data_IF_453746032343
#
_entry.id   IF_453746032343
#
_cell.length_a   1.000
_cell.length_b   1.000
_cell.length_c   1.000
_cell.angle_alpha   90.00
_cell.angle_beta   90.00
_cell.angle_gamma   90.00
#
_symmetry.space_group_name_H-M   'P 1'
#
loop_
_entity.id
_entity.type
_entity.pdbx_description
1 polymer ?
#
# COMPACT_ATOMS: atom_id res chain seq x y z
N UNK A 1 -17.69 16.75 -22.53
CA UNK A 1 -17.60 16.00 -21.23
C UNK A 1 -15.92 15.45 -21.20
N UNK A 2 -15.89 13.90 -21.79
CA UNK A 2 -14.40 13.63 -21.56
C UNK A 2 -12.90 14.22 -22.42
N UNK A 3 -13.48 14.30 -23.91
CA UNK A 3 -12.30 15.69 -23.89
C UNK A 3 -11.70 17.05 -23.24
N UNK A 4 -13.09 17.86 -22.91
CA UNK A 4 -12.65 18.45 -21.38
C UNK A 4 -11.75 18.44 -20.27
N UNK A 5 -12.11 17.37 -19.93
CA UNK A 5 -11.07 16.63 -18.46
C UNK A 5 -9.80 15.97 -18.91
N UNK A 6 -9.45 16.08 -19.99
CA UNK A 6 -8.22 15.49 -20.61
C UNK A 6 -8.23 13.92 -20.66
N UNK A 7 -9.16 13.27 -20.45
CA UNK A 7 -9.75 11.90 -20.54
C UNK A 7 -8.96 11.50 -22.71
N UNK A 8 -9.68 12.53 -22.99
CA UNK A 8 -9.17 11.53 -24.97
C UNK A 8 -7.95 12.09 -25.11
N UNK A 9 -7.05 13.05 -24.40
CA UNK A 9 -5.69 13.79 -24.81
C UNK A 9 -5.10 12.24 -25.27
N UNK A 10 -4.41 12.95 -26.58
CA UNK A 10 -2.95 12.30 -26.76
C UNK A 10 -1.82 12.35 -25.70
N UNK A 11 -1.48 11.79 -25.53
CA UNK A 11 -0.36 11.08 -24.54
C UNK A 11 1.10 11.29 -25.40
N UNK A 12 0.89 11.38 -26.35
CA UNK A 12 2.30 11.09 -27.02
C UNK A 12 3.50 10.00 -26.48
N UNK A 13 2.85 8.89 -25.59
CA UNK A 13 3.99 7.87 -25.61
C UNK A 13 4.74 7.27 -26.12
N UNK A 14 5.87 7.68 -25.82
CA UNK A 14 6.88 7.00 -26.76
C UNK A 14 7.30 5.76 -26.60
N UNK A 15 6.60 4.87 -26.56
CA UNK A 15 6.03 3.51 -26.39
C UNK A 15 5.76 3.04 -28.00
N UNK A 16 6.13 1.82 -28.59
CA UNK A 16 6.34 1.10 -29.93
C UNK A 16 4.73 0.51 -29.23
N UNK A 17 3.48 0.24 -29.91
CA UNK A 17 2.58 0.02 -29.96
C UNK A 17 1.55 0.87 -28.91
N UNK A 18 2.30 1.90 -28.40
CA UNK A 18 1.15 3.05 -27.77
C UNK A 18 0.10 3.38 -29.03
N UNK A 19 -1.41 3.53 -28.24
CA UNK A 19 -2.60 4.05 -29.18
C UNK A 19 -3.20 5.68 -28.06
N UNK A 20 -3.06 6.22 -29.12
CA UNK A 20 -4.69 7.39 -28.45
C UNK A 20 -5.62 7.14 -28.12
N UNK A 21 -6.08 7.61 -26.76
CA UNK A 21 -7.66 7.25 -26.85
C UNK A 21 -8.27 7.53 -28.09
N UNK A 22 -9.33 6.29 -27.84
CA UNK A 22 -10.58 6.60 -29.43
C UNK A 22 -11.97 6.99 -29.01
N UNK A 23 -12.41 8.06 -28.60
CA UNK A 23 -13.53 8.35 -28.68
C UNK A 23 -14.93 8.64 -29.94
N UNK A 24 -15.76 7.80 -30.23
CA UNK A 24 -16.11 7.86 -31.51
C UNK A 24 -17.26 9.03 -31.26
N UNK A 25 -16.83 9.68 -32.50
CA UNK A 25 -17.93 11.10 -32.86
C UNK A 25 -18.83 10.30 -33.66
N UNK A 26 -20.22 10.92 -34.02
CA UNK A 26 -21.10 11.16 -34.64
C UNK A 26 -20.64 11.56 -36.02
N UNK A 27 -20.43 11.20 -37.19
CA UNK A 27 -20.73 11.40 -38.50
C UNK A 27 -21.28 11.43 -39.70
N UNK A 28 -21.93 12.36 -39.93
CA UNK A 28 -22.57 12.18 -40.98
C UNK A 28 -21.98 12.35 -42.37
N UNK A 29 -22.06 11.02 -43.28
CA UNK A 29 -21.80 11.15 -44.28
C UNK A 29 -22.27 12.25 -45.78
N UNK A 30 -22.14 12.12 -46.84
CA UNK A 30 -22.48 12.91 -48.10
C UNK A 30 -23.86 13.22 -48.15
N UNK A 31 -24.74 12.16 -47.96
CA UNK A 31 -26.39 11.99 -47.39
C UNK A 31 -27.38 12.57 -46.46
N UNK A 32 -26.36 13.32 -45.10
CA UNK A 32 -26.39 13.53 -44.03
C UNK A 32 -26.93 12.19 -43.25
N UNK A 33 -27.09 11.49 -43.51
CA UNK A 33 -27.04 10.22 -42.79
C UNK A 33 -25.95 9.85 -41.73
N UNK A 34 -26.19 9.29 -40.65
CA UNK A 34 -24.82 9.04 -39.83
C UNK A 34 -24.51 7.48 -40.00
N UNK A 35 -23.51 7.18 -40.61
CA UNK A 35 -22.55 6.01 -40.65
C UNK A 35 -22.00 5.18 -39.64
N UNK A 36 -21.56 5.98 -38.82
CA UNK A 36 -20.81 5.49 -37.50
C UNK A 36 -21.50 5.50 -36.07
N UNK A 37 -22.69 5.85 -36.15
CA UNK A 37 -23.64 6.18 -35.14
C UNK A 37 -24.69 5.29 -35.05
N UNK A 38 -25.01 4.58 -34.16
CA UNK A 38 -26.33 3.91 -33.66
C UNK A 38 -27.38 4.95 -32.80
N UNK A 39 -28.42 4.39 -32.62
CA UNK A 39 -29.68 5.51 -31.78
C UNK A 39 -29.14 4.99 -30.20
N UNK A 40 -28.10 3.56 -30.13
CA UNK A 40 -28.00 3.19 -28.88
C UNK A 40 -26.66 3.65 -28.45
N UNK A 41 -25.99 4.09 -29.31
CA UNK A 41 -24.48 4.93 -29.18
C UNK A 41 -23.98 5.34 -28.36
N UNK A 42 -24.87 6.47 -27.84
CA UNK A 42 -24.76 7.30 -26.67
C UNK A 42 -25.62 6.85 -25.37
N UNK A 43 -26.40 5.99 -24.98
CA UNK A 43 -26.65 5.14 -23.83
C UNK A 43 -25.63 4.35 -23.73
N UNK A 44 -24.59 3.47 -24.56
CA UNK A 44 -23.61 3.11 -24.43
C UNK A 44 -22.58 3.29 -23.95
N UNK A 45 -22.35 4.30 -24.50
CA UNK A 45 -21.12 5.43 -24.14
C UNK A 45 -21.16 5.80 -22.96
N UNK A 46 -22.49 6.05 -21.99
CA UNK A 46 -22.98 7.00 -20.74
C UNK A 46 -22.20 6.11 -19.63
N UNK A 47 -22.24 4.73 -19.82
CA UNK A 47 -21.67 3.44 -18.89
C UNK A 47 -20.59 3.48 -19.41
N UNK A 48 -19.85 3.38 -20.52
CA UNK A 48 -18.44 3.61 -20.49
C UNK A 48 -18.10 2.60 -21.89
N UNK A 49 -19.01 2.32 -22.14
CA UNK A 49 -18.81 1.35 -23.71
C UNK A 49 -18.74 2.05 -24.83
N UNK A 50 -18.40 1.61 -26.07
CA UNK A 50 -18.20 2.16 -27.69
C UNK A 50 -16.80 3.24 -27.23
N UNK A 51 -16.46 3.22 -26.31
CA UNK A 51 -14.74 4.19 -25.90
C UNK A 51 -13.56 3.26 -25.63
N UNK A 52 -12.67 3.03 -26.48
CA UNK A 52 -11.41 2.49 -26.07
C UNK A 52 -10.00 3.91 -25.69
N UNK A 53 -10.36 3.60 -24.18
CA UNK A 53 -9.08 4.60 -23.47
C UNK A 53 -8.22 3.47 -22.78
N UNK A 54 -7.13 4.07 -23.21
CA UNK A 54 -5.92 2.90 -22.96
C UNK A 54 -5.55 3.01 -20.83
N UNK A 55 -5.36 2.30 -20.69
CA UNK A 55 -5.19 1.93 -18.83
C UNK A 55 -4.15 3.31 -18.52
N UNK A 56 -2.72 3.90 -18.97
CA UNK A 56 -2.08 4.71 -18.88
C UNK A 56 -3.18 6.50 -19.02
N UNK A 57 -4.03 6.47 -19.83
CA UNK A 57 -4.58 7.96 -20.54
C UNK A 57 -5.97 7.65 -18.58
N UNK A 58 -6.47 6.33 -18.49
CA UNK A 58 -7.15 6.10 -17.05
C UNK A 58 -6.47 6.63 -16.03
N UNK A 59 -5.02 6.11 -15.81
CA UNK A 59 -3.86 6.28 -14.61
C UNK A 59 -3.56 7.80 -14.45
N UNK A 60 -3.22 8.54 -15.92
CA UNK A 60 -3.36 10.11 -16.26
C UNK A 60 -4.32 11.44 -15.21
N UNK A 61 -5.42 10.59 -15.66
CA UNK A 61 -6.90 11.18 -15.20
C UNK A 61 -6.91 11.35 -13.62
N UNK A 62 -6.93 9.52 -12.96
CA UNK A 62 -7.12 9.66 -12.02
C UNK A 62 -6.12 10.37 -10.97
N UNK A 63 -4.65 10.34 -11.54
CA UNK A 63 -2.93 10.69 -11.03
C UNK A 63 -3.72 12.49 -11.37
N UNK A 64 -3.97 13.19 -11.93
CA UNK A 64 -4.77 14.37 -11.96
C UNK A 64 -5.55 14.86 -11.07
N UNK A 65 -6.88 14.22 -10.68
CA UNK A 65 -7.48 13.76 -9.58
C UNK A 65 -6.96 14.08 -8.16
N UNK A 66 -5.96 13.17 -8.25
CA UNK A 66 -4.80 12.61 -6.94
C UNK A 66 -4.06 14.61 -6.35
N UNK A 67 -4.23 15.15 -7.56
CA UNK A 67 -3.17 16.56 -7.82
C UNK A 67 -4.35 17.19 -7.96
N UNK A 68 -4.99 17.30 -7.36
CA UNK A 68 -5.39 18.57 -7.17
C UNK A 68 -6.08 18.95 -8.84
N UNK A 69 -6.30 18.62 -9.58
CA UNK A 69 -6.92 18.82 -11.03
C UNK A 69 -5.99 19.28 -11.28
N UNK A 70 -4.47 19.05 -11.21
CA UNK A 70 -3.27 19.20 -12.21
C UNK A 70 -3.12 18.20 -12.89
N UNK A 71 -3.01 18.02 -14.66
CA UNK A 71 -2.93 16.68 -15.18
C UNK A 71 -1.24 17.26 -15.90
N UNK A 72 -0.79 15.98 -15.17
CA UNK A 72 0.76 15.82 -16.03
C UNK A 72 1.08 14.95 -17.05
N UNK A 73 1.87 14.91 -17.84
CA UNK A 73 1.98 14.45 -19.01
C UNK A 73 3.24 13.03 -18.36
N UNK A 74 2.76 11.80 -18.42
CA UNK A 74 3.59 10.48 -18.23
C UNK A 74 5.00 10.54 -18.42
N UNK A 75 5.72 10.24 -17.11
CA UNK A 75 6.72 10.05 -18.58
C UNK A 75 7.74 9.27 -17.68
N UNK A 76 8.57 8.62 -18.69
CA UNK A 76 9.03 7.27 -18.54
C UNK A 76 11.11 7.60 -18.10
N UNK A 77 11.23 8.32 -18.41
CA UNK A 77 12.42 8.72 -18.22
C UNK A 77 12.96 9.77 -18.13
N UNK A 78 13.57 10.05 -16.74
CA UNK A 78 14.00 11.26 -16.17
C UNK A 78 15.32 12.32 -16.63
N UNK A 79 16.02 10.86 -16.97
CA UNK A 79 17.09 11.72 -17.07
C UNK A 79 17.96 10.36 -18.24
N UNK A 80 18.95 10.89 -18.93
CA UNK A 80 19.90 10.39 -20.31
C UNK A 80 21.30 10.35 -18.96
N UNK A 81 22.41 9.52 -18.51
CA UNK A 81 23.53 9.76 -17.97
C UNK A 81 24.41 8.48 -18.66
N UNK A 82 25.79 9.33 -19.01
CA UNK A 82 26.87 9.02 -19.79
C UNK A 82 28.14 9.39 -18.43
N UNK A 83 28.51 8.08 -17.94
CA UNK A 83 29.97 8.16 -17.64
C UNK A 83 29.89 9.13 -15.99
N UNK A 84 28.64 9.19 -15.75
CA UNK A 84 28.22 9.68 -14.28
C UNK A 84 27.96 11.53 -14.99
N UNK A 85 27.45 11.50 -16.18
CA UNK A 85 27.21 12.75 -16.06
C UNK A 85 25.77 12.89 -16.70
N UNK A 86 25.14 13.65 -16.13
CA UNK A 86 23.65 14.43 -17.24
C UNK A 86 23.81 14.80 -18.38
N UNK A 87 23.37 14.10 -19.64
CA UNK A 87 23.44 14.45 -21.04
C UNK A 87 22.24 15.05 -21.45
N UNK A 88 21.08 14.81 -20.79
CA UNK A 88 19.99 14.83 -21.17
C UNK A 88 18.87 14.83 -20.35
N UNK A 89 17.75 15.46 -19.64
CA UNK A 89 16.88 16.03 -18.58
C UNK A 89 15.56 15.32 -19.59
N UNK A 90 14.61 15.30 -18.84
CA UNK A 90 12.95 15.45 -19.38
C UNK A 90 12.04 16.26 -18.12
N UNK A 91 11.96 17.40 -18.15
CA UNK A 91 11.11 17.80 -16.90
C UNK A 91 9.89 17.20 -17.33
N UNK A 92 9.19 17.55 -15.98
CA UNK A 92 7.99 17.30 -15.81
C UNK A 92 6.70 18.61 -16.69
N UNK A 93 5.95 17.95 -17.55
CA UNK A 93 5.46 18.33 -18.34
C UNK A 93 3.91 18.60 -18.04
N UNK A 94 3.28 20.13 -18.10
CA UNK A 94 2.08 19.82 -17.18
C UNK A 94 1.08 19.61 -18.87
N UNK A 95 -0.07 18.78 -18.74
CA UNK A 95 -0.86 18.72 -19.74
C UNK A 95 -2.46 19.75 -19.70
N UNK A 96 -2.83 20.03 -18.33
CA UNK A 96 -3.36 20.46 -17.96
C UNK A 96 -3.98 21.47 -17.00
N UNK A 97 -3.46 22.72 -16.16
CA UNK A 97 -3.26 23.33 -15.22
C UNK A 97 -4.92 23.02 -13.93
N UNK A 98 -5.90 22.53 -14.57
CA UNK A 98 -6.97 22.42 -13.83
C UNK A 98 -8.03 21.47 -15.01
N UNK A 99 -8.41 20.27 -14.51
CA UNK A 99 -9.08 19.62 -15.44
C UNK A 99 -10.80 19.76 -15.08
N UNK A 100 -11.04 20.63 -14.18
CA UNK A 100 -12.38 20.79 -12.89
C UNK A 100 -11.97 21.83 -12.58
N UNK A 101 -13.17 22.30 -11.73
CA UNK A 101 -13.20 23.11 -10.66
C UNK A 101 -12.75 22.24 -9.68
N UNK A 102 -12.30 23.61 -8.67
CA UNK A 102 -11.88 22.72 -7.25
C UNK A 102 -12.70 22.22 -6.06
N UNK A 103 -13.98 22.81 -6.44
CA UNK A 103 -14.97 22.18 -5.24
C UNK A 103 -15.29 20.64 -6.14
N UNK A 104 -15.27 20.80 -7.59
CA UNK A 104 -15.68 19.30 -7.83
C UNK A 104 -14.76 18.11 -7.66
N UNK A 105 -13.05 18.72 -7.89
CA UNK A 105 -11.85 18.12 -7.50
C UNK A 105 -12.09 17.12 -6.28
N UNK A 106 -12.56 18.38 -4.81
CA UNK A 106 -12.44 17.90 -4.13
C UNK A 106 -13.45 16.54 -3.73
N UNK A 107 -14.95 17.06 -4.13
CA UNK A 107 -16.63 15.81 -3.93
C UNK A 107 -15.63 14.78 -4.53
N UNK A 108 -14.80 14.74 -5.77
CA UNK A 108 -14.92 13.56 -6.35
C UNK A 108 -13.65 12.27 -5.49
N UNK A 109 -12.79 13.23 -4.50
CA UNK A 109 -11.76 12.73 -3.85
C UNK A 109 -12.18 11.89 -2.79
N UNK A 110 -13.34 12.63 -2.19
CA UNK A 110 -13.92 12.05 -1.11
C UNK A 110 -15.07 10.63 -2.02
N UNK A 111 -15.38 10.72 -2.95
CA UNK A 111 -16.82 9.91 -3.40
C UNK A 111 -15.48 8.75 -3.80
N UNK A 112 -14.23 8.79 -3.94
CA UNK A 112 -13.70 7.69 -4.46
C UNK A 112 -13.04 6.58 -3.05
N UNK A 113 -12.53 7.93 -2.01
CA UNK A 113 -12.46 7.12 -0.87
C UNK A 113 -13.06 6.17 -0.54
N UNK A 114 -15.05 7.30 -0.20
CA UNK A 114 -15.78 6.11 -0.55
C UNK A 114 -16.21 5.00 -0.58
N UNK A 115 -15.60 4.86 -2.10
CA UNK A 115 -15.66 3.57 -2.84
C UNK A 115 -14.89 2.78 -2.45
N UNK A 116 -14.05 3.13 -1.50
CA UNK A 116 -12.88 2.08 -1.03
C UNK A 116 -13.22 1.71 0.45
N UNK A 117 -13.62 2.49 1.46
CA UNK A 117 -14.01 2.73 2.66
C UNK A 117 -15.26 1.61 3.04
N UNK A 118 -16.43 2.53 2.40
CA UNK A 118 -17.60 1.79 2.41
C UNK A 118 -18.62 0.71 1.34
N UNK A 119 -17.67 1.27 -0.16
CA UNK A 119 -18.40 0.75 -1.56
C UNK A 119 -17.75 -0.64 -1.60
N UNK A 120 -18.16 -0.96 -3.02
CA UNK A 120 -17.09 -1.94 -3.94
C UNK A 120 -15.76 -2.76 -3.91
N UNK A 121 -15.09 -1.42 -3.66
CA UNK A 121 -13.87 -1.17 -3.44
C UNK A 121 -13.14 -1.44 -2.29
N UNK A 122 -13.71 -2.32 -1.14
CA UNK A 122 -12.62 -2.51 0.20
C UNK A 122 -11.66 -3.19 0.45
N UNK A 123 -11.94 -4.22 -1.25
CA UNK A 123 -10.50 -4.92 -1.36
C UNK A 123 -9.29 -4.63 -1.77
N UNK A 124 -9.79 -3.52 -1.80
CA UNK A 124 -8.13 -2.25 -2.58
C UNK A 124 -7.51 -1.60 -1.09
N UNK A 125 -8.69 -1.60 -0.27
CA UNK A 125 -8.29 -0.92 1.22
C UNK A 125 -7.01 -1.29 1.77
N UNK A 126 -6.58 -0.32 2.66
CA UNK A 126 -5.65 -0.73 3.97
C UNK A 126 -6.00 -0.64 5.07
N UNK A 127 -5.50 -1.16 6.03
CA UNK A 127 -6.07 -0.71 7.37
C UNK A 127 -4.89 0.20 7.57
N UNK A 128 -3.91 0.60 7.45
CA UNK A 128 -2.48 1.37 7.50
C UNK A 128 -2.45 2.56 6.67
N UNK A 129 -3.32 2.79 5.71
CA UNK A 129 -3.58 4.07 4.69
C UNK A 129 -4.99 4.39 4.16
N UNK A 130 -5.41 5.46 4.15
CA UNK A 130 -6.54 5.76 3.03
C UNK A 130 -5.86 5.30 1.68
N UNK A 131 -6.90 4.78 1.14
CA UNK A 131 -6.71 4.55 -0.18
C UNK A 131 -8.51 5.22 -1.03
N UNK A 132 -8.17 5.97 -2.35
CA UNK A 132 -9.31 6.29 -2.98
C UNK A 132 -9.16 5.45 -4.58
N UNK A 133 -10.08 5.05 -5.00
CA UNK A 133 -10.20 4.63 -5.94
C UNK A 133 -12.00 3.94 -6.63
N UNK A 134 -11.61 3.50 -8.15
CA UNK A 134 -12.79 2.91 -8.59
C UNK A 134 -12.64 1.27 -9.48
N UNK A 135 -13.52 0.91 -9.16
CA UNK A 135 -13.36 -0.44 -9.54
C UNK A 135 -14.31 -0.58 -11.01
N UNK A 136 -13.61 -1.28 -11.86
CA UNK A 136 -14.62 -1.75 -13.48
C UNK A 136 -14.28 -2.90 -13.68
N UNK A 137 -15.36 -3.22 -13.89
CA UNK A 137 -15.60 -4.46 -14.85
C UNK A 137 -17.00 -4.33 -15.99
N UNK A 138 -16.00 -4.79 -17.09
CA UNK A 138 -16.41 -4.38 -18.39
C UNK A 138 -16.73 -5.88 -19.26
N UNK A 139 -17.76 -5.99 -20.25
CA UNK A 139 -17.57 -6.65 -20.98
C UNK A 139 -16.59 -6.39 -22.44
N UNK A 140 -16.22 -7.63 -22.54
CA UNK A 140 -15.06 -7.10 -23.56
C UNK A 140 -15.87 -7.85 -25.16
N UNK A 141 -15.92 -6.82 -26.11
CA UNK A 141 -16.36 -7.55 -27.69
C UNK A 141 -15.30 -8.36 -28.02
N UNK A 142 -15.93 -9.17 -28.80
CA UNK A 142 -15.39 -9.91 -29.82
C UNK A 142 -15.30 -9.57 -31.25
N UNK A 143 -15.57 -8.56 -31.41
CA UNK A 143 -15.56 -7.88 -32.97
C UNK A 143 -16.44 -8.13 -33.44
N UNK A 144 -17.11 -8.86 -34.96
CA UNK A 144 -18.33 -8.95 -34.98
C UNK A 144 -18.78 -10.13 -34.70
N UNK A 145 -18.39 -10.85 -33.66
CA UNK A 145 -19.01 -11.82 -32.83
C UNK A 145 -19.91 -10.99 -31.65
N UNK A 146 -19.57 -10.06 -31.46
CA UNK A 146 -20.47 -9.35 -30.51
C UNK A 146 -19.63 -9.76 -28.61
N UNK A 147 -20.39 -9.25 -27.94
CA UNK A 147 -20.18 -9.78 -26.17
C UNK A 147 -20.51 -11.39 -26.11
N UNK A 148 -21.12 -12.38 -26.60
CA UNK A 148 -21.59 -13.27 -26.37
C UNK A 148 -21.15 -14.42 -27.40
N UNK A 149 -20.21 -14.17 -28.00
CA UNK A 149 -20.04 -15.08 -29.12
C UNK A 149 -18.74 -16.14 -28.30
N UNK A 150 -18.97 -17.12 -27.75
CA UNK A 150 -18.01 -18.20 -27.64
C UNK A 150 -17.28 -17.77 -25.91
N UNK A 151 -18.45 -17.30 -25.08
CA UNK A 151 -17.95 -16.97 -24.00
C UNK A 151 -17.92 -15.85 -23.53
N UNK A 152 -18.35 -15.24 -22.92
CA UNK A 152 -18.22 -13.86 -22.22
C UNK A 152 -16.53 -13.64 -21.66
N UNK A 153 -15.94 -13.03 -22.16
CA UNK A 153 -14.41 -12.20 -22.01
C UNK A 153 -14.83 -10.83 -20.64
N UNK A 154 -13.74 -10.49 -19.79
CA UNK A 154 -14.14 -9.54 -19.06
C UNK A 154 -12.58 -8.62 -18.93
N UNK A 155 -13.02 -7.38 -19.27
CA UNK A 155 -11.78 -6.82 -18.41
C UNK A 155 -12.12 -5.85 -17.02
N UNK A 156 -11.44 -6.36 -16.18
CA UNK A 156 -11.66 -5.97 -15.27
C UNK A 156 -10.61 -4.96 -14.48
N UNK A 157 -10.78 -3.80 -13.55
CA UNK A 157 -10.05 -3.29 -13.16
C UNK A 157 -9.88 -2.42 -12.28
N UNK A 158 -8.92 -1.99 -11.70
CA UNK A 158 -8.87 -0.45 -10.16
C UNK A 158 -8.02 0.23 -10.61
N UNK A 159 -8.34 1.55 -10.70
CA UNK A 159 -8.04 2.58 -11.06
C UNK A 159 -8.16 3.79 -9.62
N UNK A 160 -6.29 4.21 -8.55
CA UNK A 160 -6.61 4.71 -7.30
C UNK A 160 -5.44 5.00 -7.19
N UNK A 161 -5.31 6.03 -6.07
CA UNK A 161 -4.31 6.76 -5.64
C UNK A 161 -3.97 6.71 -4.23
N UNK A 162 -2.76 6.44 -3.85
CA UNK A 162 -2.41 6.26 -1.72
C UNK A 162 -0.87 6.93 -1.26
N UNK A 163 -1.23 7.27 -0.37
CA UNK A 163 -2.74 7.66 0.76
C UNK A 163 -3.41 8.35 0.10
N UNK A 164 -5.02 8.47 0.56
CA UNK A 164 -5.64 9.44 -0.38
C UNK A 164 -5.62 10.83 0.49
N UNK A 165 -5.62 11.00 1.33
CA UNK A 165 -5.29 12.48 2.48
C UNK A 165 -4.10 13.25 1.97
N UNK A 166 -3.11 12.19 1.41
CA UNK A 166 -1.66 13.46 1.06
C UNK A 166 -1.19 11.98 -0.33
N UNK A 167 -1.84 12.14 -1.24
CA UNK A 167 -1.59 11.78 -2.08
C UNK A 167 0.02 11.11 -2.96
N UNK A 168 0.63 10.17 -3.27
CA UNK A 168 1.96 10.04 -3.46
C UNK A 168 1.99 8.91 -4.73
N UNK A 169 1.15 8.07 -4.52
CA UNK A 169 1.16 6.98 -5.64
C UNK A 169 -0.13 7.07 -6.35
N UNK A 170 -0.38 6.52 -7.78
CA UNK A 170 -1.36 6.18 -8.53
C UNK A 170 -0.96 4.85 -9.39
N UNK A 171 -1.99 3.75 -9.02
CA UNK A 171 -1.62 2.97 -9.89
C UNK A 171 -2.96 2.13 -10.94
N UNK A 172 -2.95 1.83 -11.35
CA UNK A 172 -4.24 1.31 -12.18
C UNK A 172 -3.75 -0.73 -12.74
N UNK A 173 -4.52 -1.15 -12.12
CA UNK A 173 -4.44 -2.84 -12.40
C UNK A 173 -5.51 -3.16 -13.38
N UNK A 174 -5.19 -4.05 -14.64
CA UNK A 174 -6.38 -4.52 -15.14
C UNK A 174 -5.85 -5.96 -15.78
N UNK A 175 -7.29 -6.80 -15.65
CA UNK A 175 -7.12 -8.26 -15.53
C UNK A 175 -7.93 -8.85 -16.87
N UNK A 176 -7.47 -9.34 -17.82
CA UNK A 176 -8.34 -9.89 -18.62
C UNK A 176 -8.91 -11.32 -18.27
N UNK A 177 -9.86 -11.69 -18.23
CA UNK A 177 -10.34 -13.24 -17.51
C UNK A 177 -11.85 -13.17 -18.90
N UNK A 178 -11.66 -15.19 -18.59
CA UNK A 178 -12.82 -15.55 -19.14
C UNK A 178 -13.76 -16.29 -17.86
N UNK A 179 -15.08 -15.97 -18.59
CA UNK A 179 -16.31 -16.41 -17.73
C UNK A 179 -16.40 -15.52 -15.64
N UNK A 180 -17.40 -16.43 -15.31
CA UNK A 180 -17.49 -15.82 -13.95
C UNK A 180 -16.77 -16.49 -13.00
N UNK A 181 -16.22 -16.31 -11.95
CA UNK A 181 -16.89 -14.89 -11.22
C UNK A 181 -16.11 -13.95 -11.91
N UNK A 182 -16.68 -12.55 -11.77
CA UNK A 182 -16.09 -11.98 -12.60
C UNK A 182 -16.50 -10.12 -11.65
N UNK A 183 -14.83 -9.78 -10.78
CA UNK A 183 -15.43 -8.65 -10.03
C UNK A 183 -13.79 -7.86 -10.10
N UNK A 184 -14.12 -6.54 -10.66
CA UNK A 184 -13.13 -5.86 -10.79
C UNK A 184 -12.14 -5.20 -9.16
N UNK A 185 -13.56 -5.37 -8.13
CA UNK A 185 -12.73 -5.24 -6.55
C UNK A 185 -12.15 -6.44 -6.16
N UNK A 186 -12.73 -7.43 -6.55
CA UNK A 186 -12.32 -8.31 -5.99
C UNK A 186 -10.99 -9.23 -6.60
N UNK A 187 -10.96 -8.87 -7.76
CA UNK A 187 -9.58 -9.28 -8.57
C UNK A 187 -8.54 -8.13 -8.65
N UNK A 188 -9.13 -7.22 -9.34
CA UNK A 188 -7.91 -6.29 -9.70
C UNK A 188 -7.58 -5.26 -8.42
N UNK A 189 -8.85 -5.08 -7.37
CA UNK A 189 -8.95 -4.47 -5.92
C UNK A 189 -7.48 -5.08 -5.19
N UNK A 190 -7.68 -6.69 -4.83
CA UNK A 190 -6.77 -7.13 -4.27
C UNK A 190 -5.38 -6.99 -4.72
N UNK A 191 -4.88 -6.84 -6.04
CA UNK A 191 -3.82 -6.87 -6.35
C UNK A 191 -3.21 -6.00 -6.17
N UNK A 192 -4.10 -4.63 -6.34
CA UNK A 192 -4.09 -3.50 -5.74
C UNK A 192 -3.92 -2.78 -4.39
N UNK A 193 -4.24 -3.95 -3.50
CA UNK A 193 -3.99 -3.80 -2.28
C UNK A 193 -2.60 -4.37 -1.91
N UNK A 194 -2.08 -5.17 -2.38
CA UNK A 194 -0.94 -5.99 -1.82
C UNK A 194 0.60 -5.07 -2.88
N UNK A 195 -0.08 -4.68 -4.00
CA UNK A 195 0.77 -3.85 -4.35
C UNK A 195 1.34 -1.96 -3.55
N UNK A 196 0.04 -1.58 -3.10
CA UNK A 196 -0.18 0.05 -2.29
C UNK A 196 0.68 -1.01 -0.91
N UNK A 197 0.59 -1.63 -0.16
CA UNK A 197 0.90 -2.24 0.76
C UNK A 197 2.17 -2.59 0.83
N UNK A 198 2.88 -3.36 -0.19
CA UNK A 198 4.66 -2.92 -0.63
C UNK A 198 5.28 -2.00 -0.98
N UNK A 199 4.46 -1.25 -1.65
CA UNK A 199 5.53 0.44 -1.96
C UNK A 199 5.48 1.14 -0.33
N UNK A 200 4.28 1.02 0.43
CA UNK A 200 4.11 2.21 1.48
C UNK A 200 5.64 1.25 2.67
N UNK A 201 5.01 0.51 2.20
CA UNK A 201 5.89 -0.79 3.37
C UNK A 201 7.79 -0.09 3.17
N UNK A 202 8.00 -0.35 1.24
CA UNK A 202 9.27 0.18 1.25
C UNK A 202 9.39 1.95 1.90
N UNK A 203 8.51 2.69 1.43
CA UNK A 203 8.34 4.08 2.03
C UNK A 203 8.68 4.32 3.06
N UNK A 204 8.28 4.14 4.37
CA UNK A 204 8.38 3.59 5.68
C UNK A 204 9.73 3.44 5.72
N UNK A 205 10.31 2.13 5.15
CA UNK A 205 11.70 2.18 5.43
C UNK A 205 12.79 3.93 4.56
N UNK A 206 12.33 4.70 3.80
CA UNK A 206 12.82 5.69 2.73
C UNK A 206 12.51 6.68 3.48
N UNK A 207 11.88 7.09 4.75
CA UNK A 207 11.12 8.24 5.24
C UNK A 207 12.10 8.24 6.60
N UNK A 208 12.54 7.56 6.88
CA UNK A 208 13.48 7.59 8.00
C UNK A 208 14.37 8.82 8.57
N UNK A 209 14.61 9.18 7.26
CA UNK A 209 15.74 10.74 7.63
C UNK A 209 15.10 11.77 7.34
N UNK A 210 13.22 11.93 6.74
CA UNK A 210 13.02 13.03 6.81
C UNK A 210 11.69 13.69 7.57
N UNK A 211 11.68 12.64 9.01
CA UNK A 211 10.11 12.48 10.01
C UNK A 211 10.61 13.72 10.82
N UNK A 212 10.51 15.09 10.32
CA UNK A 212 10.01 16.31 11.26
C UNK A 212 8.76 16.57 11.41
N UNK A 213 8.01 16.07 10.25
CA UNK A 213 6.66 16.73 10.00
C UNK A 213 5.46 15.37 10.68
N UNK A 214 4.86 15.35 11.40
CA UNK A 214 3.86 14.53 12.52
C UNK A 214 3.07 13.36 10.98
N UNK A 215 4.00 12.27 10.26
CA UNK A 215 3.12 11.33 9.80
C UNK A 215 3.02 10.16 11.35
N UNK A 216 1.28 9.83 11.34
CA UNK A 216 1.29 9.11 12.03
C UNK A 216 2.22 7.50 11.98
N UNK A 217 2.75 7.92 13.01
CA UNK A 217 4.21 6.45 12.93
C UNK A 217 3.18 5.35 13.16
N UNK A 218 3.16 4.39 12.44
CA UNK A 218 2.13 2.90 12.72
C UNK A 218 3.34 2.22 13.68
N UNK A 219 3.16 2.25 14.50
CA UNK A 219 3.81 1.52 16.20
C UNK A 219 3.39 0.34 15.88
N UNK A 220 4.89 -0.66 15.68
CA UNK A 220 4.60 -1.97 15.57
C UNK A 220 4.43 -2.81 17.04
N UNK A 221 3.72 -4.00 17.01
CA UNK A 221 4.20 -5.11 17.89
C UNK A 221 5.16 -5.35 19.04
N UNK A 222 5.79 -4.90 19.55
CA UNK A 222 7.03 -4.57 20.27
C UNK A 222 7.11 -5.82 21.34
N UNK A 223 7.72 -6.69 21.21
CA UNK A 223 7.76 -8.43 22.40
C UNK A 223 8.49 -7.62 23.30
N UNK A 224 8.17 -7.85 24.64
CA UNK A 224 9.14 -7.93 25.90
C UNK A 224 10.73 -8.53 25.19
N UNK A 225 11.77 -7.89 26.17
CA UNK A 225 13.09 -8.26 25.72
C UNK A 225 14.29 -7.44 26.40
N UNK A 226 15.02 -6.98 25.82
CA UNK A 226 16.07 -6.21 25.90
C UNK A 226 15.45 -5.13 25.31
N UNK A 227 14.82 -4.15 26.25
CA UNK A 227 14.22 -2.68 25.80
C UNK A 227 15.28 -1.57 25.73
N UNK A 228 16.37 -1.72 26.11
CA UNK A 228 17.43 -1.02 25.86
C UNK A 228 17.96 -0.61 24.57
N UNK A 229 17.93 -2.74 23.64
CA UNK A 229 18.21 -2.17 22.48
C UNK A 229 16.56 -1.93 21.88
N UNK A 230 15.78 -2.62 21.90
CA UNK A 230 14.17 -1.87 21.52
C UNK A 230 13.77 -0.47 21.39
N UNK A 231 14.57 0.44 22.37
CA UNK A 231 14.80 1.71 22.42
C UNK A 231 15.18 2.48 21.75
N UNK A 232 16.60 1.73 21.40
CA UNK A 232 17.37 2.73 20.48
C UNK A 232 16.79 1.93 19.22
N UNK A 233 16.38 0.86 18.56
CA UNK A 233 15.66 1.01 17.80
C UNK A 233 14.34 1.61 16.97
N UNK A 234 13.61 1.59 18.64
CA UNK A 234 12.18 2.49 17.95
C UNK A 234 12.62 4.20 17.86
N UNK A 235 13.66 4.32 18.80
CA UNK A 235 14.13 6.12 18.61
C UNK A 235 14.35 6.80 16.98
N UNK A 236 15.31 5.34 16.39
CA UNK A 236 15.84 5.30 15.05
C UNK A 236 14.47 5.37 14.16
N UNK A 237 13.43 4.66 14.53
CA UNK A 237 12.66 4.55 13.69
C UNK A 237 11.16 6.19 14.12
N UNK A 238 12.08 6.65 14.21
CA UNK A 238 11.09 8.02 14.71
C UNK A 238 9.71 7.44 15.88
N UNK A 239 9.48 6.84 16.19
CA UNK A 239 8.77 6.06 16.90
C UNK A 239 8.95 6.27 18.62
N UNK A 240 8.13 6.81 19.04
CA UNK A 240 7.96 7.48 20.70
C UNK A 240 8.13 6.49 21.81
N UNK A 241 9.04 7.01 22.72
CA UNK A 241 8.96 6.02 23.87
C UNK A 241 9.30 6.83 24.98
N UNK A 242 9.10 6.24 26.10
CA UNK A 242 8.56 6.70 27.79
C UNK A 242 10.22 7.21 28.19
N UNK A 243 10.72 6.44 27.70
CA UNK A 243 12.33 6.64 27.93
C UNK A 243 13.09 7.36 27.42
N UNK A 244 14.30 7.70 27.66
CA UNK A 244 15.62 8.87 27.26
C UNK A 244 16.50 7.74 27.62
N UNK A 245 17.06 6.62 27.19
CA UNK A 245 18.36 6.13 27.37
C UNK A 245 19.65 6.15 26.50
N UNK A 246 19.35 7.33 25.55
CA UNK A 246 20.39 7.47 24.45
C UNK A 246 21.74 7.85 25.03
N UNK A 247 22.55 6.90 24.48
CA UNK A 247 23.68 7.06 25.35
C UNK A 247 24.28 6.05 26.24
N UNK A 248 23.10 5.09 27.01
CA UNK A 248 23.15 3.63 27.89
C UNK A 248 23.82 2.46 27.05
N UNK A 249 22.70 2.53 26.02
CA UNK A 249 23.29 0.98 25.27
C UNK A 249 24.70 0.91 23.95
N UNK A 250 25.75 1.66 24.22
CA UNK A 250 26.84 1.60 23.81
C UNK A 250 27.87 0.78 25.03
N UNK A 251 27.50 0.94 26.30
CA UNK A 251 28.49 0.59 27.17
C UNK A 251 27.94 -0.71 28.24
N UNK A 252 26.60 -0.59 28.21
CA UNK A 252 25.92 -1.31 28.98
C UNK A 252 25.07 -2.74 29.44
N UNK A 253 24.86 -3.15 30.26
CA UNK A 253 24.21 -4.89 30.50
C UNK A 253 22.90 -4.79 29.73
N UNK A 254 22.47 -6.00 28.66
CA UNK A 254 20.96 -5.64 28.73
C UNK A 254 20.21 -5.56 29.81
N UNK A 255 19.31 -4.32 29.45
CA UNK A 255 18.17 -4.26 30.15
C UNK A 255 16.76 -4.90 29.84
N UNK A 256 16.45 -5.91 30.97
CA UNK A 256 14.92 -6.72 30.51
C UNK A 256 13.88 -5.96 30.88
N UNK A 257 13.28 -6.41 30.03
CA UNK A 257 11.81 -5.18 30.30
C UNK A 257 10.41 -5.62 29.69
N UNK A 258 9.20 -5.23 29.66
CA UNK A 258 8.56 -5.15 29.03
C UNK A 258 7.97 -4.31 28.01
N UNK A 259 7.12 -3.78 26.96
CA UNK A 259 6.95 -3.35 26.15
C UNK A 259 5.77 -3.38 25.86
N UNK A 260 4.88 -2.20 25.68
CA UNK A 260 3.19 -1.94 25.29
C UNK A 260 3.10 -0.90 24.48
N UNK A 261 2.46 -1.55 23.40
CA UNK A 261 2.04 -0.10 22.07
C UNK A 261 0.89 0.91 23.72
N UNK A 262 0.91 1.79 23.64
CA UNK A 262 0.02 3.06 24.07
C UNK A 262 -0.32 3.56 23.06
N UNK A 263 -1.48 3.35 22.77
CA UNK A 263 -2.43 3.84 21.47
C UNK A 263 -1.64 3.91 20.31
N UNK A 264 -1.90 4.60 19.42
CA UNK A 264 -0.91 5.07 18.11
C UNK A 264 0.03 6.24 18.73
N UNK A 265 0.51 6.03 19.71
CA UNK A 265 0.84 7.99 20.30
C UNK A 265 2.57 7.27 20.77
N UNK A 266 3.02 6.52 21.45
CA UNK A 266 4.61 6.08 21.84
C UNK A 266 4.52 4.51 22.45
N UNK A 267 5.65 3.59 22.73
CA UNK A 267 5.57 2.51 23.05
C UNK A 267 6.47 2.94 24.57
N UNK A 268 5.44 2.10 25.31
CA UNK A 268 5.73 2.05 26.99
C UNK A 268 7.02 0.67 27.20
N UNK A 269 7.88 1.36 27.81
CA UNK A 269 9.21 0.49 27.94
C UNK A 269 8.98 0.17 29.89
N UNK A 270 9.69 -0.75 30.35
CA UNK A 270 9.37 -0.54 31.61
C UNK A 270 10.15 -1.83 32.10
N UNK A 271 11.16 -1.78 32.86
CA UNK A 271 11.97 -3.17 33.57
C UNK A 271 11.37 -3.72 34.47
N UNK A 272 11.68 -5.21 33.92
CA UNK A 272 10.86 -6.39 34.38
C UNK A 272 12.08 -6.67 35.38
N UNK A 273 10.98 -6.73 36.28
CA UNK A 273 11.96 -7.68 37.71
C UNK A 273 12.89 -8.45 37.65
N UNK A 274 14.39 -8.56 37.96
CA UNK A 274 14.89 -9.63 37.84
C UNK A 274 15.06 -10.33 38.51
N UNK A 275 14.79 -11.53 38.61
CA UNK A 275 15.04 -13.00 39.67
C UNK A 275 16.78 -12.74 39.84
N UNK A 276 17.51 -13.35 40.82
CA UNK A 276 18.33 -13.73 40.58
C UNK A 276 19.14 -14.60 39.87
N UNK A 277 20.18 -14.61 40.08
CA UNK A 277 21.36 -15.76 38.66
C UNK A 277 20.89 -17.16 39.02
N UNK A 278 20.54 -17.38 40.16
CA UNK A 278 20.28 -18.97 40.30
C UNK A 278 18.64 -19.36 40.09
N UNK A 279 17.46 -18.41 39.54
CA UNK A 279 16.69 -18.75 39.55
C UNK A 279 15.77 -18.66 38.19
N UNK A 280 14.61 -19.34 37.74
CA UNK A 280 14.32 -19.59 36.89
C UNK A 280 13.87 -18.23 36.06
N UNK A 281 14.02 -17.68 35.30
CA UNK A 281 13.52 -15.87 34.83
C UNK A 281 12.33 -16.43 33.85
N UNK A 282 11.13 -15.48 33.99
CA UNK A 282 9.79 -14.32 33.46
C UNK A 282 10.29 -14.51 32.25
N UNK A 283 10.38 -15.41 31.23
CA UNK A 283 10.32 -14.86 29.59
C UNK A 283 8.98 -14.84 28.46
N UNK A 284 8.07 -14.88 29.63
CA UNK A 284 6.35 -14.68 28.59
C UNK A 284 6.71 -12.92 27.95
N UNK A 285 6.05 -13.20 26.63
CA UNK A 285 6.26 -12.08 25.76
C UNK A 285 6.81 -11.61 25.45
N UNK A 286 8.33 -12.12 25.27
CA UNK A 286 9.35 -11.94 24.93
C UNK A 286 9.70 -12.87 23.32
N UNK A 287 10.79 -12.58 22.53
CA UNK A 287 11.05 -12.97 21.31
C UNK A 287 11.71 -14.20 21.28
N UNK A 288 11.39 -15.47 20.57
CA UNK A 288 12.76 -16.32 20.85
C UNK A 288 13.58 -16.44 21.12
N UNK A 289 14.23 -15.50 20.73
CA UNK A 289 15.75 -15.23 20.55
C UNK A 289 16.04 -14.35 21.99
N UNK A 290 15.34 -13.88 22.69
CA UNK A 290 15.58 -12.97 24.19
C UNK A 290 15.29 -14.26 25.19
N UNK A 291 14.38 -14.94 24.80
CA UNK A 291 13.87 -16.12 25.65
C UNK A 291 14.75 -17.36 25.88
N UNK A 292 15.49 -17.86 24.61
CA UNK A 292 16.10 -18.78 24.59
C UNK A 292 17.73 -18.17 25.27
N UNK A 293 18.06 -17.07 25.13
CA UNK A 293 19.38 -16.41 25.59
C UNK A 293 18.94 -16.28 27.36
N UNK A 294 18.26 -15.34 27.72
CA UNK A 294 17.66 -15.69 29.05
C UNK A 294 17.46 -17.03 29.96
N UNK A 295 17.43 -17.82 29.42
CA UNK A 295 17.29 -19.02 30.01
C UNK A 295 18.77 -20.06 29.91
N UNK A 296 19.48 -19.80 28.64
CA UNK A 296 21.04 -20.61 28.91
C UNK A 296 21.93 -19.94 29.57
N UNK A 297 21.36 -18.76 29.33
CA UNK A 297 22.51 -17.78 30.40
C UNK A 297 22.39 -18.22 31.72
N UNK A 298 21.30 -19.09 31.97
CA UNK A 298 21.03 -19.74 33.36
C UNK A 298 21.50 -21.06 33.25
N UNK A 299 21.64 -21.70 32.99
CA UNK A 299 22.59 -22.88 32.42
C UNK A 299 20.88 -23.96 32.41
N UNK A 300 19.91 -23.05 31.99
CA UNK A 300 18.22 -24.01 31.28
C UNK A 300 18.28 -24.16 29.76
N UNK A 301 18.41 -25.31 29.82
CA UNK A 301 18.76 -26.10 28.29
C UNK A 301 17.12 -25.68 27.83
N UNK A 302 16.92 -25.19 26.40
CA UNK A 302 15.47 -24.80 26.08
C UNK A 302 15.29 -25.93 25.00
N UNK A 303 13.43 -25.71 24.70
CA UNK A 303 13.33 -26.16 23.31
C UNK A 303 12.03 -25.33 23.09
N UNK A 304 12.46 -25.03 22.07
CA UNK A 304 11.47 -23.83 21.09
C UNK A 304 9.70 -24.71 20.44
N UNK A 305 8.76 -24.41 20.52
CA UNK A 305 7.67 -24.88 19.58
C UNK A 305 6.88 -23.34 19.25
N UNK A 306 6.58 -23.25 18.29
CA UNK A 306 5.96 -21.98 17.85
C UNK A 306 6.63 -21.14 17.14
N UNK A 307 5.89 -19.71 16.48
CA UNK A 307 6.47 -18.76 16.30
C UNK A 307 5.92 -17.51 16.74
N UNK A 308 6.46 -16.89 16.58
CA UNK A 308 6.00 -15.14 17.49
C UNK A 308 6.29 -14.71 19.03
N UNK A 309 5.71 -14.32 19.64
CA UNK A 309 6.09 -13.96 21.56
C UNK A 309 5.71 -15.76 22.08
N UNK A 310 6.64 -15.53 23.04
CA UNK A 310 6.87 -16.67 24.26
C UNK A 310 5.05 -16.37 24.83
N UNK A 311 4.14 -17.48 24.83
CA UNK A 311 2.49 -17.58 24.96
C UNK A 311 2.89 -18.28 26.54
N UNK A 312 3.99 -19.82 26.25
CA UNK A 312 4.08 -20.34 27.74
C UNK A 312 5.65 -20.55 27.61
N UNK A 313 5.60 -20.91 29.44
CA UNK A 313 7.09 -21.58 29.69
C UNK A 313 6.67 -22.88 30.85
N UNK A 314 7.53 -23.74 30.71
CA UNK A 314 7.57 -25.18 31.50
C UNK A 314 7.48 -24.96 32.97
N UNK A 315 8.46 -23.84 33.35
CA UNK A 315 9.61 -23.70 34.51
C UNK A 315 8.99 -22.66 35.12
N UNK A 316 8.76 -22.41 36.14
CA UNK A 316 8.03 -21.70 36.85
C UNK A 316 8.95 -20.42 37.09
N UNK A 317 8.41 -19.41 36.72
CA UNK A 317 9.70 -18.06 37.15
C UNK A 317 9.45 -17.92 38.69
N UNK A 318 10.73 -17.35 39.32
CA UNK A 318 11.19 -17.44 40.35
C UNK A 318 11.48 -18.51 41.39
N UNK A 319 11.63 -19.62 40.96
CA UNK A 319 12.26 -20.88 41.41
C UNK A 319 13.19 -21.29 41.39
N UNK A 320 14.15 -21.66 42.03
CA UNK A 320 15.82 -22.23 41.63
C UNK A 320 15.75 -22.88 40.60
N UNK A 321 16.40 -22.55 40.07
CA UNK A 321 17.28 -23.61 38.93
C UNK A 321 17.95 -24.77 39.40
N UNK A 322 17.61 -25.85 39.09
CA UNK A 322 18.17 -27.22 39.18
C UNK A 322 19.10 -27.65 38.53
N UNK A 323 20.55 -28.03 38.39
CA UNK A 323 21.23 -28.89 37.80
C UNK A 323 20.95 -30.10 36.59
N UNK A 324 20.84 -29.37 35.33
CA UNK A 324 19.88 -30.27 34.17
C UNK A 324 18.89 -29.51 33.82
N UNK A 325 18.42 -28.75 34.50
CA UNK A 325 16.95 -27.91 34.31
C UNK A 325 16.72 -27.55 32.51
N UNK A 326 15.77 -27.96 32.08
CA UNK A 326 15.08 -28.02 30.60
C UNK A 326 13.60 -27.00 30.70
N UNK A 327 13.79 -26.24 29.64
CA UNK A 327 12.50 -25.85 29.83
C UNK A 327 11.54 -25.71 27.97
N UNK A 328 10.27 -26.02 28.22
CA UNK A 328 9.81 -26.04 27.10
C UNK A 328 9.32 -24.99 26.84
N UNK A 329 9.76 -23.97 25.51
CA UNK A 329 9.11 -22.68 25.83
C UNK A 329 7.72 -22.72 24.08
N UNK A 330 6.61 -22.46 24.50
CA UNK A 330 5.35 -22.32 23.39
C UNK A 330 5.59 -20.47 22.92
N UNK A 331 5.34 -20.56 21.72
CA UNK A 331 5.68 -19.02 20.68
C UNK A 331 4.23 -18.96 20.41
N UNK A 332 3.73 -17.97 20.44
CA UNK A 332 2.61 -17.59 19.37
C UNK A 332 2.53 -16.06 18.52
#
# INVERSE_FOLDING_TARGET
GIHRIGLADDLKIPLVGATPARIRMPHKNSHGQYDNWSKTALPWMSIGYETQVPPISTLTFYNAIANNGKMMRPRFVTKVVKNGETIMEFPPEVLHERIAKEQSIKKIQTILEQVVSIGLGKKAGSPNFLVAGKTGTAQMSKGAGGYKSGGVNYLLSFAGYFPADNPRYSCIVCIQKSGLPASGGGMSGKVFHEISEGIMAQSLKLDVKDAQDSASVIIPDVKNGNILAADYVLTHLGIKTNTNWSGSYLTGNPIWGKAEKVGNRYVKLEKQKQYGKGTVPDIIGMGARDAVFMMESRGIKTRLYGRGKVTKQSLMAGKPVKQGAFCVITLE
#
